data_IF_325151309360
#
_entry.id   IF_325151309360
#
_cell.length_a   1.000
_cell.length_b   1.000
_cell.length_c   1.000
_cell.angle_alpha   90.00
_cell.angle_beta   90.00
_cell.angle_gamma   90.00
#
_symmetry.space_group_name_H-M   'P 1'
#
loop_
_entity.id
_entity.type
_entity.pdbx_description
1 polymer ?
#
# COMPACT_ATOMS: atom_id res chain seq x y z
N UNK A 1 8.75 -7.88 -10.96
CA UNK A 1 8.01 -6.74 -11.49
C UNK A 1 8.23 -5.17 -10.17
N UNK A 2 8.99 -4.49 -10.49
CA UNK A 2 9.85 -3.64 -9.66
C UNK A 2 8.01 -3.09 -9.50
N UNK A 3 8.39 -1.84 -8.78
CA UNK A 3 7.57 -0.44 -7.98
C UNK A 3 7.37 -0.03 -9.37
N UNK A 4 8.09 0.48 -10.33
CA UNK A 4 7.84 1.60 -11.59
C UNK A 4 7.29 0.34 -12.51
N UNK A 5 7.46 -0.46 -12.48
CA UNK A 5 6.41 -1.64 -13.66
C UNK A 5 4.84 -1.89 -12.88
N UNK A 6 4.73 -1.60 -11.69
CA UNK A 6 3.43 -2.05 -11.02
C UNK A 6 2.66 -0.61 -11.11
N UNK A 7 3.59 0.92 -11.64
CA UNK A 7 2.67 1.82 -11.65
C UNK A 7 2.86 1.98 -13.17
N UNK A 8 3.56 1.30 -14.07
CA UNK A 8 2.81 1.45 -15.24
C UNK A 8 1.80 0.60 -15.80
N UNK A 9 1.82 -0.62 -15.00
CA UNK A 9 0.68 -1.56 -14.90
C UNK A 9 -0.75 -0.89 -14.86
N UNK A 10 -0.53 -0.41 -13.51
CA UNK A 10 -1.77 0.68 -12.80
C UNK A 10 -2.08 1.99 -14.48
N UNK A 11 -0.81 2.77 -14.44
CA UNK A 11 -1.43 3.42 -15.08
C UNK A 11 -2.08 3.34 -16.75
N UNK A 12 -1.76 1.84 -17.35
CA UNK A 12 -2.16 1.43 -18.45
C UNK A 12 -3.99 0.45 -18.15
N UNK A 13 -4.40 0.79 -17.12
CA UNK A 13 -5.66 0.39 -16.87
C UNK A 13 -6.04 1.51 -16.69
N UNK A 14 -5.98 2.49 -15.59
CA UNK A 14 -7.06 3.56 -15.62
C UNK A 14 -6.83 4.53 -16.42
N UNK A 15 -6.39 4.79 -17.69
CA UNK A 15 -6.21 5.56 -18.35
C UNK A 15 -6.93 5.07 -20.05
N UNK A 16 -7.53 3.90 -19.82
CA UNK A 16 -8.57 3.32 -20.32
C UNK A 16 -9.96 4.04 -20.14
N UNK A 17 -9.79 4.98 -19.13
CA UNK A 17 -11.42 5.33 -18.27
C UNK A 17 -11.19 6.61 -18.27
N UNK A 18 -12.47 7.55 -18.86
CA UNK A 18 -12.53 9.08 -18.96
C UNK A 18 -12.36 9.37 -17.67
N UNK A 19 -12.80 9.11 -16.32
CA UNK A 19 -12.64 9.11 -14.83
C UNK A 19 -11.15 9.75 -14.45
N UNK A 20 -10.22 8.83 -15.50
CA UNK A 20 -8.74 8.87 -14.85
C UNK A 20 -8.36 8.77 -13.09
N UNK A 21 -7.66 9.54 -13.44
CA UNK A 21 -7.45 9.53 -11.22
C UNK A 21 -7.69 10.35 -10.47
N UNK A 22 -8.55 9.71 -9.32
CA UNK A 22 -9.20 11.01 -8.40
C UNK A 22 -8.24 11.92 -8.12
N UNK A 23 -9.34 12.90 -7.46
CA UNK A 23 -8.89 13.87 -6.74
C UNK A 23 -7.85 13.26 -5.78
N UNK A 24 -6.22 13.95 -5.10
CA UNK A 24 -6.09 13.38 -4.35
C UNK A 24 -6.95 13.39 -2.53
N UNK A 25 -7.78 13.79 -2.19
CA UNK A 25 -8.67 14.06 -1.18
C UNK A 25 -9.44 12.78 -0.83
N UNK A 26 -9.45 12.28 -2.41
CA UNK A 26 -10.56 11.32 -2.98
C UNK A 26 -9.62 9.72 -2.39
N UNK A 27 -8.64 10.16 -3.08
CA UNK A 27 -7.30 9.02 -2.87
C UNK A 27 -6.80 8.70 -1.38
N UNK A 28 -6.72 10.10 -0.56
CA UNK A 28 -6.76 9.82 0.75
C UNK A 28 -7.73 9.36 1.93
N UNK A 29 -8.87 9.70 1.14
CA UNK A 29 -10.08 8.72 1.86
C UNK A 29 -10.14 7.20 1.30
N UNK A 30 -9.47 7.02 0.68
CA UNK A 30 -9.67 5.67 -0.39
C UNK A 30 -8.78 4.63 0.65
N UNK A 31 -7.54 5.41 1.06
CA UNK A 31 -5.99 4.86 1.26
C UNK A 31 -6.66 4.86 3.04
N UNK A 32 -7.09 5.49 3.66
CA UNK A 32 -7.30 5.07 5.18
C UNK A 32 -8.26 3.95 5.18
N UNK A 33 -9.48 3.89 4.38
CA UNK A 33 -10.55 2.65 3.68
C UNK A 33 -9.59 1.37 3.88
N UNK A 34 -8.93 1.52 3.24
CA UNK A 34 -7.77 0.35 2.99
C UNK A 34 -7.61 -0.39 3.97
N UNK A 35 -6.68 0.63 4.55
CA UNK A 35 -5.90 0.15 6.04
C UNK A 35 -6.97 0.26 6.93
N UNK A 36 -8.39 0.55 7.06
CA UNK A 36 -9.16 0.02 7.96
C UNK A 36 -9.75 -1.58 7.22
N UNK A 37 -9.65 -1.78 6.37
CA UNK A 37 -10.03 -2.82 5.58
C UNK A 37 -8.70 -4.34 6.37
N UNK A 38 -7.52 -4.07 6.06
CA UNK A 38 -6.22 -4.27 6.35
C UNK A 38 -6.53 -4.88 8.19
N UNK A 39 -6.72 -3.56 8.74
CA UNK A 39 -6.79 -4.10 10.39
C UNK A 39 -7.81 -4.54 11.11
N UNK A 40 -9.00 -4.70 10.41
CA UNK A 40 -10.03 -5.82 10.13
C UNK A 40 -9.68 -7.09 10.56
N UNK A 41 -9.16 -7.19 8.65
CA UNK A 41 -8.55 -8.31 8.91
C UNK A 41 -7.42 -9.34 9.83
N UNK A 42 -6.63 -8.42 9.90
CA UNK A 42 -5.37 -8.54 11.54
C UNK A 42 -6.22 -8.80 12.71
N UNK A 43 -6.92 -7.59 12.80
CA UNK A 43 -7.88 -7.94 13.89
C UNK A 43 -8.52 -9.40 14.50
N UNK A 44 -9.56 -9.84 13.35
CA UNK A 44 -9.98 -11.52 13.08
C UNK A 44 -8.98 -12.19 12.82
N UNK A 45 -7.74 -11.97 12.77
CA UNK A 45 -6.47 -13.29 12.67
C UNK A 45 -5.78 -13.73 13.66
N UNK A 46 -5.42 -12.09 14.35
CA UNK A 46 -4.57 -12.33 15.73
C UNK A 46 -5.14 -11.73 16.63
N UNK A 47 -6.16 -10.96 17.01
CA UNK A 47 -6.63 -10.18 17.85
C UNK A 47 -7.76 -10.95 18.12
N UNK A 48 -9.01 -10.60 19.52
CA UNK A 48 -9.71 -10.83 20.42
C UNK A 48 -10.61 -11.17 19.45
N UNK A 49 -11.24 -9.91 18.69
CA UNK A 49 -12.35 -10.39 18.30
C UNK A 49 -12.50 -11.14 17.06
N UNK A 50 -13.43 -12.20 16.75
CA UNK A 50 -13.69 -13.15 16.24
C UNK A 50 -14.76 -12.66 14.91
N UNK A 51 -14.16 -13.16 13.47
CA UNK A 51 -15.64 -13.07 12.36
C UNK A 51 -16.69 -13.47 12.73
N UNK A 52 -17.95 -13.01 12.48
CA UNK A 52 -19.04 -13.89 12.13
C UNK A 52 -19.01 -14.77 11.39
N UNK A 53 -20.04 -15.80 11.71
CA UNK A 53 -20.07 -16.97 12.06
C UNK A 53 -20.44 -17.46 9.82
N UNK A 54 -20.86 -16.34 9.60
CA UNK A 54 -21.42 -16.25 7.91
C UNK A 54 -20.63 -15.63 7.00
N UNK A 55 -19.59 -14.80 8.14
CA UNK A 55 -18.21 -14.08 7.32
C UNK A 55 -17.48 -14.83 6.23
N UNK A 56 -16.80 -14.49 4.84
CA UNK A 56 -16.31 -14.92 3.97
C UNK A 56 -14.26 -14.97 5.28
N UNK A 57 -14.11 -16.23 5.01
CA UNK A 57 -12.53 -15.97 5.33
C UNK A 57 -11.80 -14.52 4.28
N UNK A 58 -10.88 -13.54 5.47
CA UNK A 58 -10.19 -12.87 4.27
C UNK A 58 -8.99 -12.95 4.44
N UNK A 59 -8.20 -12.30 3.21
CA UNK A 59 -6.85 -12.15 2.75
C UNK A 59 -6.11 -10.85 3.15
N UNK A 60 -5.37 -11.03 3.99
CA UNK A 60 -4.41 -9.87 4.49
C UNK A 60 -3.59 -9.18 3.52
N UNK A 61 -3.12 -10.94 2.54
CA UNK A 61 -2.61 -10.03 1.06
C UNK A 61 -3.06 -9.20 0.36
N UNK A 62 -4.41 -9.73 0.10
CA UNK A 62 -5.11 -8.76 -0.76
C UNK A 62 -5.68 -7.08 -0.14
N UNK A 63 -5.72 -7.33 1.01
CA UNK A 63 -5.58 -5.48 1.70
C UNK A 63 -4.69 -5.25 1.58
N UNK A 64 -3.45 -6.01 1.24
CA UNK A 64 -2.24 -5.03 1.63
C UNK A 64 -2.10 -4.57 -0.43
N UNK A 65 -2.26 -5.55 -1.08
CA UNK A 65 -2.15 -5.23 -2.23
C UNK A 65 -2.90 -3.88 -2.74
N UNK A 66 -4.31 -3.88 -1.85
CA UNK A 66 -5.14 -3.06 -2.37
C UNK A 66 -4.71 -1.41 -1.58
N UNK A 67 -4.01 -1.53 -0.68
CA UNK A 67 -3.29 -0.45 0.22
C UNK A 67 -2.32 0.00 -1.34
N UNK A 68 -1.09 -0.46 -1.61
CA UNK A 68 -0.42 -0.58 -2.78
C UNK A 68 -0.70 0.08 -3.92
N UNK A 69 -2.03 -0.30 -4.17
CA UNK A 69 -2.48 0.21 -5.53
C UNK A 69 -3.23 1.41 -5.42
N UNK A 70 -3.54 1.74 -4.02
CA UNK A 70 -4.23 3.35 -4.30
C UNK A 70 -3.29 4.10 -4.06
N UNK A 71 -1.94 3.51 -3.20
CA UNK A 71 -0.67 4.56 -3.70
C UNK A 71 -0.01 4.76 -4.53
N UNK A 72 0.27 3.29 -5.61
CA UNK A 72 0.44 3.30 -6.92
C UNK A 72 -0.38 4.93 -7.54
N UNK A 73 -1.70 5.29 -6.96
CA UNK A 73 -2.75 5.63 -8.33
C UNK A 73 -2.12 6.93 -7.94
N UNK A 74 -2.19 7.50 -6.37
CA UNK A 74 -1.56 8.85 -5.73
C UNK A 74 -0.34 9.50 -6.30
N UNK A 75 0.64 8.04 -6.38
CA UNK A 75 1.96 8.44 -7.32
C UNK A 75 1.82 9.05 -8.44
N UNK A 76 1.20 8.37 -9.47
CA UNK A 76 1.08 8.10 -10.84
C UNK A 76 0.45 9.73 -11.12
N UNK A 77 -0.79 10.25 -10.54
CA UNK A 77 -0.83 11.17 -10.60
C UNK A 77 -0.21 12.27 -10.04
N UNK A 78 0.62 12.13 -9.17
CA UNK A 78 1.71 14.03 -9.11
C UNK A 78 2.62 13.50 -9.88
N UNK A 79 3.01 12.32 -10.62
CA UNK A 79 4.17 12.45 -11.08
C UNK A 79 5.91 11.73 -10.49
N UNK A 80 5.20 10.62 -9.20
CA UNK A 80 6.20 10.78 -8.32
C UNK A 80 6.62 8.69 -8.67
N UNK A 81 7.97 8.77 -9.34
CA UNK A 81 8.35 7.60 -9.16
C UNK A 81 9.25 7.11 -8.02
N UNK A 82 7.89 6.17 -7.65
CA UNK A 82 8.49 5.21 -6.41
C UNK A 82 9.59 4.64 -5.96
N UNK A 83 9.71 3.90 -7.13
CA UNK A 83 11.32 3.49 -6.82
C UNK A 83 12.26 4.17 -6.62
N UNK A 84 12.50 5.20 -7.08
CA UNK A 84 13.87 6.59 -6.62
C UNK A 84 13.24 6.88 -4.96
N UNK A 85 11.79 6.73 -4.69
CA UNK A 85 11.23 7.57 -3.44
C UNK A 85 11.87 6.14 -2.59
N UNK A 86 11.62 5.19 -2.72
CA UNK A 86 11.76 3.80 -1.91
C UNK A 86 13.27 4.07 -1.57
N UNK A 87 13.75 3.99 -2.51
CA UNK A 87 15.35 3.78 -2.78
C UNK A 87 15.83 4.87 -1.65
N UNK A 88 15.52 6.21 -1.97
CA UNK A 88 15.65 7.26 -0.94
C UNK A 88 15.51 7.11 0.41
N UNK A 89 14.04 6.17 0.85
CA UNK A 89 13.59 5.83 2.26
C UNK A 89 14.71 4.76 2.80
N UNK A 90 15.08 3.99 2.22
CA UNK A 90 15.93 2.93 2.43
C UNK A 90 17.54 3.43 2.78
N UNK A 91 17.87 4.16 1.93
CA UNK A 91 18.82 5.04 2.59
C UNK A 91 19.23 5.64 3.44
N UNK A 92 18.22 6.25 4.18
CA UNK A 92 17.98 7.06 5.35
C UNK A 92 17.48 6.27 6.04
N UNK A 93 16.73 5.31 6.26
CA UNK A 93 16.32 4.05 7.17
C UNK A 93 18.07 3.76 7.84
N UNK A 94 18.57 3.39 6.65
CA UNK A 94 20.10 2.53 6.33
C UNK A 94 21.14 3.29 7.44
N UNK A 95 20.92 3.85 7.31
CA UNK A 95 21.62 5.75 7.59
C UNK A 95 21.57 5.63 9.40
N UNK A 96 20.03 6.11 9.49
CA UNK A 96 19.81 6.45 10.75
C UNK A 96 19.75 5.57 11.81
N UNK A 97 19.07 4.46 10.73
CA UNK A 97 19.62 3.38 12.17
C UNK A 97 20.72 2.08 11.98
N UNK A 98 21.92 2.85 11.44
CA UNK A 98 22.71 1.79 11.61
C UNK A 98 23.51 1.25 12.35
N UNK A 99 23.53 1.63 14.03
CA UNK A 99 23.64 1.06 15.24
C UNK A 99 22.76 1.09 15.85
N UNK A 100 21.72 1.52 15.55
CA UNK A 100 20.89 1.63 16.37
C UNK A 100 20.10 -0.10 17.22
N UNK A 101 20.39 -1.09 16.50
CA UNK A 101 20.35 -2.39 17.52
C UNK A 101 21.31 -3.16 16.76
N UNK A 102 21.15 -4.38 17.98
CA UNK A 102 22.45 -4.93 17.62
C UNK A 102 22.55 -6.15 16.49
N UNK A 103 23.48 -5.88 16.01
CA UNK A 103 24.25 -6.59 15.09
C UNK A 103 24.29 -8.46 15.23
N UNK A 104 23.54 -9.27 14.51
CA UNK A 104 24.16 -10.46 14.87
C UNK A 104 25.86 -11.06 14.34
N UNK A 105 26.14 -11.64 14.97
CA UNK A 105 27.49 -12.10 14.75
C UNK A 105 27.84 -13.57 14.03
#
# INVERSE_FOLDING_TARGET
>A
MTLKDAQGRVDAWISQFEEGYFHPLTNMARLAEEVGELAREVNHQFGQKTKKREEPAGDPAMEMADILFVLICMANREGIDLDAAFQRMMEKVEDRDRDRWTRKT
#
